data_IF_868684898152
#
_entry.id   IF_868684898152
#
_cell.length_a   1.000
_cell.length_b   1.000
_cell.length_c   1.000
_cell.angle_alpha   90.00
_cell.angle_beta   90.00
_cell.angle_gamma   90.00
#
_symmetry.space_group_name_H-M   'P 1'
#
loop_
_entity.id
_entity.type
_entity.pdbx_description
1 polymer ?
#
# COMPACT_ATOMS: atom_id res chain seq x y z
N UNK A 1 -14.80 21.16 -4.79
CA UNK A 1 -14.43 19.76 -4.45
C UNK A 1 -12.90 19.45 -4.52
N UNK A 2 -12.48 19.10 -5.22
CA UNK A 2 -10.81 19.06 -5.44
C UNK A 2 -10.67 20.41 -5.45
N UNK A 3 -10.10 20.42 -4.20
CA UNK A 3 -9.33 21.80 -3.88
C UNK A 3 -7.94 21.92 -4.40
N UNK A 4 -7.12 22.84 -4.59
CA UNK A 4 -5.88 23.29 -5.01
C UNK A 4 -5.03 22.10 -4.04
N UNK A 5 -5.41 21.91 -2.68
CA UNK A 5 -5.36 21.36 -1.50
C UNK A 5 -5.12 19.93 -1.22
N UNK A 6 -6.64 19.71 -1.91
CA UNK A 6 -6.86 18.38 -1.78
C UNK A 6 -5.98 17.85 -3.49
N UNK A 7 -5.75 18.08 -3.97
CA UNK A 7 -4.95 17.52 -5.21
C UNK A 7 -3.21 17.90 -4.59
N UNK A 8 -3.30 18.78 -4.00
CA UNK A 8 -1.49 18.72 -3.54
C UNK A 8 -1.42 17.81 -2.86
N UNK A 9 -2.64 16.83 -1.31
CA UNK A 9 -2.14 15.91 -0.83
C UNK A 9 -2.01 14.80 -1.50
N UNK A 10 -2.74 14.53 -2.66
CA UNK A 10 -2.61 13.38 -3.69
C UNK A 10 -1.46 13.47 -4.21
N UNK A 11 -0.62 13.96 -4.99
CA UNK A 11 0.35 14.37 -5.45
C UNK A 11 1.68 14.09 -4.26
N UNK A 12 1.36 14.46 -3.31
CA UNK A 12 2.86 14.10 -1.79
C UNK A 12 2.37 12.66 -1.78
N UNK A 13 1.11 11.72 -1.24
CA UNK A 13 0.63 10.86 -1.38
C UNK A 13 1.16 9.65 -2.50
N UNK A 14 0.62 10.05 -3.74
CA UNK A 14 1.82 9.49 -4.70
C UNK A 14 3.16 9.44 -4.85
N UNK A 15 3.31 10.46 -4.39
CA UNK A 15 5.15 10.15 -4.37
C UNK A 15 5.78 9.50 -3.84
N UNK A 16 5.24 9.46 -1.94
CA UNK A 16 5.61 8.68 -1.28
C UNK A 16 5.04 7.00 -1.95
N UNK A 17 4.20 7.20 -2.22
CA UNK A 17 3.90 5.22 -3.02
C UNK A 17 4.46 5.03 -3.72
N UNK A 18 4.66 5.92 -4.94
CA UNK A 18 5.58 5.74 -5.84
C UNK A 18 7.16 5.84 -5.45
N UNK A 19 7.57 6.34 -4.61
CA UNK A 19 9.11 5.98 -4.02
C UNK A 19 10.10 5.34 -4.40
N UNK A 20 9.54 3.68 -4.17
CA UNK A 20 10.29 2.24 -4.05
C UNK A 20 9.91 1.86 -5.57
N UNK A 21 9.42 2.73 -6.44
CA UNK A 21 9.07 2.13 -8.11
C UNK A 21 8.25 1.06 -8.35
N UNK A 22 7.71 0.64 -7.04
CA UNK A 22 6.75 -0.20 -7.05
C UNK A 22 5.29 -0.48 -7.29
N UNK A 23 5.12 0.89 -7.62
CA UNK A 23 3.78 1.27 -8.18
C UNK A 23 3.47 1.90 -9.09
N UNK A 24 3.06 1.49 -10.50
CA UNK A 24 3.03 1.87 -11.53
C UNK A 24 2.53 3.40 -12.29
N UNK A 25 1.73 4.18 -10.83
CA UNK A 25 1.14 5.22 -10.79
C UNK A 25 2.21 6.18 -10.84
N UNK A 26 2.21 7.91 -11.63
CA UNK A 26 3.11 9.22 -11.24
C UNK A 26 1.75 10.27 -11.29
N UNK A 27 2.10 11.69 -10.85
CA UNK A 27 1.57 12.49 -11.07
C UNK A 27 1.96 13.48 -12.10
N UNK A 28 1.14 13.77 -12.74
CA UNK A 28 1.39 14.16 -14.08
C UNK A 28 0.73 15.98 -13.53
N UNK A 29 1.37 17.00 -13.32
CA UNK A 29 1.88 18.39 -12.76
C UNK A 29 1.48 19.13 -14.04
N UNK A 30 0.82 18.80 -15.11
CA UNK A 30 1.00 19.78 -16.37
C UNK A 30 -0.98 19.86 -16.21
N UNK A 31 -1.37 18.35 -16.22
CA UNK A 31 -3.05 18.25 -15.83
C UNK A 31 -3.10 17.96 -14.54
N UNK A 32 -2.74 18.36 -13.53
CA UNK A 32 -2.29 18.09 -11.86
C UNK A 32 -3.54 16.69 -11.91
N UNK A 33 -2.85 16.23 -12.05
CA UNK A 33 -3.91 14.66 -12.41
C UNK A 33 -3.11 13.28 -12.21
N UNK A 34 -3.54 12.20 -11.69
CA UNK A 34 -2.86 11.13 -12.20
C UNK A 34 -2.49 10.59 -13.42
N UNK A 35 -1.69 9.68 -13.86
CA UNK A 35 -1.46 9.67 -14.63
C UNK A 35 -0.27 7.88 -14.06
N UNK A 36 -0.51 7.08 -15.19
CA UNK A 36 0.70 6.08 -15.38
C UNK A 36 2.21 6.21 -16.05
N UNK A 37 3.13 5.63 -14.96
CA UNK A 37 4.32 5.76 -15.41
C UNK A 37 4.89 4.81 -16.17
N UNK A 38 5.04 4.78 -17.45
CA UNK A 38 5.30 3.49 -18.05
C UNK A 38 7.30 3.18 -18.66
N UNK A 39 7.81 4.07 -17.94
CA UNK A 39 9.46 4.09 -17.92
C UNK A 39 10.05 2.46 -17.56
N UNK A 40 11.14 2.06 -18.53
CA UNK A 40 11.65 0.88 -18.18
C UNK A 40 11.84 1.06 -16.95
N UNK A 41 12.64 1.44 -16.17
CA UNK A 41 13.03 1.92 -14.77
C UNK A 41 11.94 0.96 -13.64
N UNK A 42 10.67 2.12 -14.32
CA UNK A 42 9.38 1.88 -13.47
C UNK A 42 8.90 0.51 -13.57
N UNK A 43 8.88 -0.38 -14.71
CA UNK A 43 8.64 -1.46 -15.17
C UNK A 43 9.14 -2.45 -14.39
N UNK A 44 10.59 -2.42 -14.26
CA UNK A 44 11.81 -3.41 -13.64
C UNK A 44 11.62 -3.70 -12.50
N UNK A 45 11.53 -2.07 -11.86
CA UNK A 45 11.10 -1.89 -9.68
C UNK A 45 10.04 -2.53 -9.58
N UNK A 46 8.93 -2.51 -10.42
CA UNK A 46 7.55 -3.00 -10.11
C UNK A 46 7.79 -5.02 -10.05
N UNK A 47 8.47 -4.60 -11.28
CA UNK A 47 8.41 -6.64 -11.55
C UNK A 47 9.05 -7.12 -10.06
N UNK A 48 10.25 -6.45 -9.67
CA UNK A 48 11.39 -6.74 -9.27
C UNK A 48 10.25 -6.61 -7.34
N UNK A 49 9.63 -5.62 -7.43
CA UNK A 49 8.83 -5.87 -6.16
C UNK A 49 7.47 -7.38 -5.90
N UNK A 50 7.03 -7.49 -7.30
CA UNK A 50 6.33 -8.99 -7.99
C UNK A 50 6.92 -9.82 -7.20
N UNK A 51 8.28 -10.03 -7.34
CA UNK A 51 8.67 -11.30 -8.02
C UNK A 51 9.51 -11.28 -5.86
N UNK A 52 10.04 -10.04 -5.38
CA UNK A 52 9.77 -10.54 -3.97
C UNK A 52 8.79 -10.80 -3.46
N UNK A 53 7.68 -10.25 -3.45
CA UNK A 53 6.48 -10.90 -2.88
C UNK A 53 5.72 -12.02 -3.09
N UNK A 54 6.75 -12.78 -4.49
CA UNK A 54 6.03 -13.95 -4.30
C UNK A 54 7.22 -14.83 -3.65
N UNK A 55 8.23 -14.53 -3.98
CA UNK A 55 9.13 -15.28 -3.04
C UNK A 55 8.82 -15.49 -1.63
N UNK A 56 8.50 -14.55 -0.97
CA UNK A 56 8.25 -13.97 0.32
C UNK A 56 6.74 -15.10 0.98
N UNK A 57 6.02 -14.76 -0.17
CA UNK A 57 4.34 -15.73 -0.01
C UNK A 57 5.17 -17.46 0.08
N UNK A 58 5.77 -17.58 -1.12
CA UNK A 58 6.54 -18.88 -1.16
C UNK A 58 7.01 -19.46 0.68
N UNK A 59 7.75 -19.06 0.74
CA UNK A 59 8.71 -19.05 1.99
C UNK A 59 8.01 -18.70 3.28
N UNK A 60 6.51 -17.95 3.35
CA UNK A 60 5.47 -18.25 4.98
C UNK A 60 4.72 -19.69 4.70
N UNK A 61 4.43 -19.83 3.25
CA UNK A 61 3.98 -21.23 3.24
C UNK A 61 5.05 -22.39 3.55
N UNK A 62 6.38 -22.64 2.94
CA UNK A 62 7.76 -23.56 3.79
C UNK A 62 6.75 -23.54 4.86
N UNK A 63 6.95 -22.26 5.92
CA UNK A 63 7.10 -22.06 7.48
C UNK A 63 5.78 -22.35 7.75
N UNK A 64 4.93 -22.32 7.62
CA UNK A 64 3.41 -23.15 7.60
C UNK A 64 3.89 -24.92 7.84
N UNK A 65 4.13 -24.95 6.50
CA UNK A 65 4.21 -26.48 6.53
C UNK A 65 5.26 -26.97 7.65
N UNK A 66 6.61 -26.32 7.99
CA UNK A 66 7.06 -26.71 8.89
C UNK A 66 6.61 -26.71 10.23
N UNK A 67 6.35 -25.82 10.59
CA UNK A 67 5.41 -25.67 11.93
C UNK A 67 4.37 -26.77 11.93
N UNK A 68 3.48 -27.20 11.43
CA UNK A 68 2.73 -27.87 10.92
C UNK A 68 3.28 -29.51 11.27
N UNK A 69 4.16 -29.74 11.24
CA UNK A 69 5.14 -31.24 10.51
C UNK A 69 5.84 -31.38 12.17
N UNK A 70 5.86 -29.94 13.40
CA UNK A 70 6.72 -30.03 14.36
C UNK A 70 5.65 -30.98 15.45
N UNK A 71 6.62 -32.09 16.26
CA UNK A 71 5.98 -32.51 17.59
C UNK A 71 4.67 -31.70 17.95
N UNK A 72 3.60 -32.37 18.50
CA UNK A 72 2.16 -31.53 19.25
C UNK A 72 2.76 -30.75 20.46
N UNK A 73 4.33 -31.08 20.99
CA UNK A 73 4.61 -30.49 22.00
C UNK A 73 5.39 -29.34 21.78
N UNK A 74 5.56 -28.96 21.29
CA UNK A 74 6.47 -27.97 20.63
C UNK A 74 5.33 -27.06 19.31
N UNK A 75 4.58 -27.06 19.18
CA UNK A 75 3.05 -27.19 18.37
C UNK A 75 2.69 -25.57 19.06
N UNK A 76 3.22 -24.05 18.53
CA UNK A 76 2.71 -23.00 19.01
C UNK A 76 1.45 -22.64 18.36
N UNK A 77 0.05 -22.21 18.44
CA UNK A 77 -0.96 -22.20 18.05
C UNK A 77 -0.49 -20.82 17.25
N UNK A 78 -0.29 -19.65 18.55
CA UNK A 78 0.15 -18.40 17.86
C UNK A 78 0.89 -17.97 16.69
N UNK A 79 1.89 -18.95 16.34
CA UNK A 79 2.86 -18.81 15.27
C UNK A 79 1.74 -19.09 14.41
N UNK A 80 1.27 -20.18 14.17
CA UNK A 80 0.47 -20.66 12.89
C UNK A 80 -0.46 -19.53 12.71
N UNK A 81 -1.11 -19.07 13.43
CA UNK A 81 -2.18 -17.62 13.22
C UNK A 81 -1.41 -16.87 12.90
N UNK A 82 -0.62 -16.24 13.02
CA UNK A 82 0.73 -15.15 12.87
C UNK A 82 0.80 -15.48 11.25
N UNK A 83 1.33 -16.61 11.04
CA UNK A 83 1.62 -17.00 9.30
C UNK A 83 0.66 -17.36 8.67
N UNK A 84 -0.71 -17.74 9.05
CA UNK A 84 -1.88 -17.03 8.19
C UNK A 84 -2.21 -15.66 7.94
N UNK A 85 -2.09 -15.19 9.15
CA UNK A 85 -2.57 -13.64 8.93
C UNK A 85 -1.29 -13.21 7.72
N UNK A 86 -0.42 -12.89 7.91
CA UNK A 86 0.92 -13.16 7.22
C UNK A 86 0.48 -13.27 5.55
N UNK A 87 0.40 -14.52 5.60
CA UNK A 87 0.03 -15.08 4.07
C UNK A 87 -1.45 -14.82 3.50
N UNK A 88 -2.30 -14.25 3.87
CA UNK A 88 -3.61 -13.69 3.72
C UNK A 88 -2.64 -12.06 3.30
N UNK A 89 -2.14 -11.26 4.03
CA UNK A 89 -1.96 -9.61 3.63
C UNK A 89 -0.73 -9.98 2.34
N UNK A 90 0.08 -10.94 2.58
CA UNK A 90 1.07 -11.15 1.08
C UNK A 90 0.18 -11.03 -0.16
N UNK A 91 -0.88 -12.15 0.02
CA UNK A 91 -1.84 -12.47 -0.94
C UNK A 91 -2.39 -11.30 -1.48
N UNK A 92 -3.23 -10.48 -0.45
CA UNK A 92 -3.65 -9.34 -1.05
C UNK A 92 -2.84 -8.48 -1.92
N UNK A 93 -1.89 -8.36 -1.26
CA UNK A 93 -0.61 -7.51 -2.09
C UNK A 93 -0.33 -7.67 -3.64
N UNK A 94 -0.21 -9.42 -3.71
CA UNK A 94 -0.16 -9.51 -4.88
C UNK A 94 -1.46 -9.51 -5.85
N UNK A 95 -2.47 -9.59 -5.13
CA UNK A 95 -3.81 -8.90 -6.03
C UNK A 95 -4.03 -7.76 -6.34
N UNK A 96 -3.43 -6.53 -5.68
CA UNK A 96 -3.02 -5.46 -5.83
C UNK A 96 -2.20 -5.47 -6.81
N UNK A 97 -1.43 -5.87 -6.79
CA UNK A 97 0.16 -5.39 -7.91
C UNK A 97 -0.79 -6.19 -9.33
N UNK A 98 -1.20 -7.22 -9.39
CA UNK A 98 -1.87 -8.28 -10.38
C UNK A 98 -2.89 -6.45 -11.06
N UNK A 99 -4.01 -6.06 -10.01
CA UNK A 99 -4.36 -5.25 -10.40
C UNK A 99 -3.90 -3.60 -10.98
N UNK A 100 -2.64 -3.25 -10.18
CA UNK A 100 -2.31 -2.47 -10.72
C UNK A 100 -1.34 -1.98 -11.71
N UNK A 101 -1.11 -3.59 -12.31
CA UNK A 101 -0.78 -3.49 -14.08
C UNK A 101 -1.61 -4.03 -14.68
N UNK A 102 -2.77 -4.78 -14.34
CA UNK A 102 -3.63 -4.91 -15.59
C UNK A 102 -5.04 -3.74 -15.77
N UNK A 103 -5.33 -3.14 -14.47
CA UNK A 103 -6.17 -2.39 -14.38
C UNK A 103 -6.01 -0.75 -14.33
N UNK A 104 -4.39 -0.03 -14.74
CA UNK A 104 -3.91 0.59 -14.32
C UNK A 104 -4.63 1.92 -15.34
N UNK A 105 -4.64 1.98 -16.18
CA UNK A 105 -5.68 2.63 -17.59
C UNK A 105 -7.37 2.95 -16.82
N UNK A 106 -7.67 1.67 -16.71
CA UNK A 106 -8.70 2.32 -15.85
C UNK A 106 -8.85 2.78 -14.64
N UNK A 107 -8.11 2.94 -13.86
CA UNK A 107 -7.54 3.51 -12.27
C UNK A 107 -7.61 4.76 -13.02
N UNK A 108 -6.83 4.90 -13.40
CA UNK A 108 -6.38 6.77 -14.03
C UNK A 108 -7.84 7.33 -14.51
N UNK A 109 -8.00 6.50 -15.66
CA UNK A 109 -9.32 7.07 -16.34
C UNK A 109 -10.95 7.09 -15.42
N UNK A 110 -10.63 6.16 -14.50
CA UNK A 110 -11.79 6.66 -13.30
C UNK A 110 -11.99 8.46 -12.35
N UNK A 111 -10.15 8.21 -11.92
CA UNK A 111 -9.95 9.46 -11.39
C UNK A 111 -10.17 10.78 -12.23
N UNK A 112 -9.52 10.52 -13.61
CA UNK A 112 -9.33 11.83 -14.31
C UNK A 112 -11.11 11.83 -14.59
N UNK A 113 -12.07 10.74 -14.90
CA UNK A 113 -13.05 11.11 -15.16
C UNK A 113 -14.02 11.51 -13.82
N UNK A 114 -13.99 11.49 -12.55
CA UNK A 114 -14.25 11.69 -11.64
C UNK A 114 -14.18 12.99 -11.30
N UNK A 115 -12.85 13.51 -11.56
CA UNK A 115 -12.39 15.20 -11.31
C UNK A 115 -13.08 16.24 -13.12
N UNK A 116 -12.98 15.47 -13.49
CA UNK A 116 -14.09 16.18 -14.66
C UNK A 116 -15.47 16.41 -14.60
N UNK A 117 -16.08 15.19 -13.84
CA UNK A 117 -17.41 15.16 -13.46
C UNK A 117 -17.55 16.25 -12.37
N UNK A 118 -16.81 16.35 -11.01
CA UNK A 118 -16.65 17.24 -10.36
C UNK A 118 -16.36 18.45 -10.84
N UNK A 119 -15.92 19.07 -11.47
CA UNK A 119 -15.93 20.28 -12.25
C UNK A 119 -16.80 20.64 -12.88
N UNK A 120 -17.30 19.90 -14.20
CA UNK A 120 -18.56 20.53 -14.50
C UNK A 120 -19.69 20.48 -13.55
N UNK A 121 -19.99 19.37 -12.69
CA UNK A 121 -21.27 20.02 -11.91
C UNK A 121 -21.22 20.93 -10.96
N UNK A 122 -19.62 21.26 -10.42
CA UNK A 122 -19.25 22.33 -9.44
C UNK A 122 -19.38 23.94 -10.55
N UNK A 123 -19.35 23.82 -12.00
CA UNK A 123 -20.09 24.58 -12.46
C UNK A 123 -21.30 25.21 -12.80
N UNK A 124 -22.51 24.08 -13.32
CA UNK A 124 -23.29 24.26 -13.17
C UNK A 124 -24.28 24.41 -11.80
N UNK A 125 -23.56 24.06 -10.72
CA UNK A 125 -24.15 23.88 -9.45
C UNK A 125 -23.27 24.67 -8.70
N UNK A 126 -22.81 26.15 -8.45
CA UNK A 126 -22.11 26.71 -7.94
C UNK A 126 -22.19 26.89 -6.42
N UNK A 127 -23.75 26.64 -6.02
CA UNK A 127 -24.03 27.04 -4.59
C UNK A 127 -23.35 25.43 -3.76
N UNK A 128 -23.32 24.23 -4.72
CA UNK A 128 -23.41 23.23 -3.86
C UNK A 128 -21.64 23.10 -3.62
N UNK A 129 -21.83 22.76 -2.21
CA UNK A 129 -20.42 22.56 -1.53
C UNK A 129 -20.28 21.83 -0.57
N UNK A 130 -19.11 20.86 -0.33
CA UNK A 130 -19.05 19.90 0.25
C UNK A 130 -19.09 20.18 2.02
N UNK A 131 -19.21 19.70 2.95
CA UNK A 131 -19.44 20.16 3.91
C UNK A 131 -18.18 20.21 4.34
N UNK A 132 -17.98 21.31 4.76
CA UNK A 132 -16.41 21.53 6.04
C UNK A 132 -17.17 20.93 7.16
N UNK A 133 -15.40 20.78 7.59
CA UNK A 133 -15.76 20.44 9.42
C UNK A 133 -14.65 20.66 9.96
N UNK A 134 -13.22 20.98 9.74
CA UNK A 134 -12.20 21.48 10.62
C UNK A 134 -12.06 22.59 9.86
N UNK A 135 -12.22 24.00 10.44
CA UNK A 135 -11.98 25.21 9.73
C UNK A 135 -11.87 25.24 8.04
N UNK A 136 -11.19 24.84 7.57
CA UNK A 136 -10.86 24.59 6.74
C UNK A 136 -10.73 23.19 5.14
N UNK A 137 -10.91 22.62 5.89
CA UNK A 137 -10.89 20.98 5.50
C UNK A 137 -11.92 20.79 5.10
N UNK A 138 -12.19 20.14 4.12
CA UNK A 138 -13.39 19.83 3.08
C UNK A 138 -13.56 18.27 3.68
N UNK A 139 -14.48 17.43 3.63
CA UNK A 139 -14.72 16.25 4.20
C UNK A 139 -13.80 15.40 3.12
N UNK A 140 -13.78 15.23 2.03
CA UNK A 140 -12.77 14.25 1.22
C UNK A 140 -11.01 15.03 1.78
N UNK A 141 -10.55 15.83 2.36
CA UNK A 141 -9.09 15.97 2.92
C UNK A 141 -9.25 15.78 4.43
N UNK A 142 -10.10 15.50 4.99
CA UNK A 142 -9.88 14.77 6.14
C UNK A 142 -10.14 13.54 5.99
N UNK A 143 -11.09 12.74 4.62
CA UNK A 143 -10.61 11.21 4.41
C UNK A 143 -9.64 10.65 4.24
N UNK A 144 -8.77 11.35 3.24
CA UNK A 144 -7.31 11.57 3.13
C UNK A 144 -6.29 12.02 4.26
N UNK A 145 -6.42 12.62 5.17
CA UNK A 145 -5.60 12.38 6.39
C UNK A 145 -5.79 11.11 7.04
N UNK A 146 -7.29 10.77 7.43
CA UNK A 146 -7.37 9.69 8.02
C UNK A 146 -6.33 8.78 7.34
N UNK A 147 -7.24 8.11 6.08
CA UNK A 147 -6.43 7.22 5.37
C UNK A 147 -4.54 7.11 5.22
N UNK A 148 -4.37 8.43 5.03
CA UNK A 148 -2.55 8.45 5.39
C UNK A 148 -2.48 8.45 6.70
N UNK A 149 -3.27 8.47 7.92
CA UNK A 149 -2.59 8.37 9.15
C UNK A 149 -2.65 6.98 9.44
N UNK A 150 -4.04 6.27 9.12
CA UNK A 150 -4.28 4.46 9.03
C UNK A 150 -2.61 4.25 8.63
N UNK A 151 -2.28 4.34 7.33
CA UNK A 151 -1.41 3.44 7.15
C UNK A 151 -0.15 3.90 7.79
N UNK A 152 0.50 5.04 7.91
CA UNK A 152 1.40 5.80 8.45
C UNK A 152 1.46 4.76 9.94
N UNK A 153 0.01 4.85 10.44
CA UNK A 153 -0.27 3.62 11.96
C UNK A 153 0.00 2.71 11.92
N UNK A 154 -0.12 2.39 10.68
CA UNK A 154 -0.13 0.49 10.52
C UNK A 154 1.30 0.25 10.05
N UNK A 155 2.43 1.50 9.50
CA UNK A 155 3.37 1.32 9.32
C UNK A 155 4.21 0.95 10.69
N UNK A 156 4.08 1.62 11.58
CA UNK A 156 4.87 2.12 13.04
C UNK A 156 4.07 0.64 13.37
N UNK A 157 3.39 -0.19 13.37
CA UNK A 157 2.73 -1.06 14.23
C UNK A 157 3.61 -2.17 14.07
N UNK A 158 3.45 -2.51 12.35
CA UNK A 158 4.45 -3.44 11.82
C UNK A 158 5.76 -3.54 12.23
N UNK A 159 6.18 -2.19 12.17
CA UNK A 159 7.24 -1.74 12.73
C UNK A 159 7.94 -2.13 14.06
N UNK A 160 7.14 -1.83 15.02
CA UNK A 160 6.88 -2.08 16.36
C UNK A 160 6.93 -3.27 16.97
N UNK A 161 6.17 -3.82 16.12
CA UNK A 161 5.68 -5.77 16.33
C UNK A 161 7.08 -6.61 15.60
N UNK A 162 8.28 -5.93 14.60
CA UNK A 162 9.57 -6.45 14.32
C UNK A 162 10.28 -6.26 15.55
N UNK A 163 9.76 -5.19 16.42
CA UNK A 163 11.21 -5.36 17.33
C UNK A 163 10.26 -5.44 18.75
N UNK A 164 9.07 -6.22 19.03
CA UNK A 164 8.80 -6.78 20.11
C UNK A 164 8.36 -8.43 20.14
N UNK A 165 7.82 -8.52 19.20
CA UNK A 165 7.83 -9.84 18.43
C UNK A 165 9.25 -10.32 17.99
N UNK A 166 9.34 -11.67 18.56
CA UNK A 166 10.87 -12.63 18.12
C UNK A 166 9.74 -13.43 17.15
N UNK A 167 8.77 -13.43 16.56
CA UNK A 167 8.05 -14.21 15.48
C UNK A 167 7.98 -14.33 14.10
N UNK A 168 8.51 -13.17 13.79
CA UNK A 168 8.05 -13.05 12.17
C UNK A 168 10.05 -13.11 11.33
N UNK A 169 10.08 -13.91 10.65
CA UNK A 169 11.38 -14.36 9.57
C UNK A 169 12.38 -14.48 10.65
N UNK A 170 12.47 -13.83 12.25
CA UNK A 170 13.57 -13.73 13.08
C UNK A 170 13.76 -15.70 13.07
N UNK A 171 12.71 -16.28 13.01
CA UNK A 171 13.25 -17.83 12.87
C UNK A 171 14.06 -18.27 12.16
N UNK A 172 14.67 -17.27 11.09
CA UNK A 172 15.84 -17.54 10.17
C UNK A 172 17.12 -16.61 11.37
N UNK A 173 17.00 -16.02 11.86
CA UNK A 173 18.14 -15.50 12.98
C UNK A 173 18.11 -16.26 13.61
N UNK A 174 17.44 -17.20 14.40
CA UNK A 174 17.66 -18.53 15.77
C UNK A 174 18.22 -19.79 14.82
N UNK A 175 17.87 -19.68 13.71
CA UNK A 175 18.68 -20.81 12.67
C UNK A 175 19.78 -20.57 12.08
N UNK A 176 20.01 -19.43 12.30
CA UNK A 176 21.76 -18.60 12.00
C UNK A 176 22.47 -18.49 12.90
N UNK A 177 22.26 -20.05 14.31
CA UNK A 177 22.85 -19.88 15.67
C UNK A 177 24.26 -19.53 15.63
N UNK A 178 24.54 -18.16 16.66
CA UNK A 178 26.14 -17.92 17.12
C UNK A 178 27.30 -18.11 16.94
N UNK A 179 27.57 -18.86 15.89
CA UNK A 179 28.58 -19.48 15.79
C UNK A 179 29.71 -18.79 14.44
N UNK A 180 28.54 -17.82 13.52
CA UNK A 180 29.21 -17.45 12.23
C UNK A 180 29.07 -15.84 11.99
N UNK A 181 28.72 -15.03 12.91
CA UNK A 181 28.63 -13.74 13.38
C UNK A 181 29.97 -12.53 12.84
N UNK A 182 30.67 -13.85 12.07
CA UNK A 182 31.95 -13.23 11.30
C UNK A 182 32.58 -12.82 10.03
N UNK A 183 32.38 -11.80 9.43
CA UNK A 183 32.75 -11.88 7.65
C UNK A 183 31.23 -11.77 6.74
N UNK A 184 31.14 -12.85 5.67
CA UNK A 184 30.49 -12.83 4.30
C UNK A 184 28.91 -13.31 5.44
N UNK A 185 28.65 -14.32 5.91
CA UNK A 185 27.13 -13.81 6.50
C UNK A 185 26.81 -12.83 7.08
N UNK A 186 27.05 -11.97 7.54
CA UNK A 186 26.75 -11.17 8.12
C UNK A 186 26.12 -9.98 6.83
N UNK A 187 26.84 -10.26 5.97
CA UNK A 187 26.23 -9.30 5.15
C UNK A 187 25.16 -9.78 4.30
N UNK A 188 25.12 -11.07 3.63
CA UNK A 188 23.70 -11.72 3.47
C UNK A 188 22.98 -11.34 4.23
N UNK A 189 22.90 -11.34 5.95
CA UNK A 189 21.94 -11.02 6.70
C UNK A 189 21.49 -9.40 6.25
N UNK A 190 21.94 -8.98 6.69
CA UNK A 190 21.62 -7.15 6.25
C UNK A 190 20.82 -7.21 4.99
N UNK A 191 21.17 -7.70 3.76
CA UNK A 191 21.03 -7.84 2.83
C UNK A 191 19.31 -8.45 2.61
N UNK A 192 19.28 -9.82 3.30
CA UNK A 192 17.89 -10.78 3.40
C UNK A 192 16.31 -9.48 4.12
N UNK A 193 17.64 -8.94 5.20
CA UNK A 193 16.50 -8.05 6.10
C UNK A 193 16.04 -6.79 5.35
N UNK A 194 16.93 -6.17 4.63
CA UNK A 194 16.84 -4.97 3.68
C UNK A 194 15.96 -5.34 2.69
N UNK A 195 16.19 -6.67 1.79
CA UNK A 195 14.96 -7.05 0.76
C UNK A 195 13.48 -7.57 1.58
N UNK A 196 13.11 -7.93 2.81
CA UNK A 196 12.54 -8.26 3.20
C UNK A 196 11.85 -6.65 3.88
N UNK A 197 12.04 -5.64 4.22
CA UNK A 197 11.85 -4.42 4.45
C UNK A 197 11.18 -3.89 2.93
N UNK A 198 11.76 -3.99 1.98
CA UNK A 198 11.74 -3.67 0.76
C UNK A 198 10.82 -4.00 0.65
N UNK A 199 10.41 -5.12 0.28
CA UNK A 199 8.90 -6.42 -0.14
C UNK A 199 7.79 -5.90 0.75
N UNK A 200 7.75 -5.70 2.38
CA UNK A 200 6.52 -5.34 3.00
C UNK A 200 6.08 -4.00 2.27
N UNK A 201 7.60 -3.14 2.47
CA UNK A 201 7.39 -1.54 2.22
C UNK A 201 6.36 -1.05 0.68
N UNK A 202 7.20 -2.38 -0.43
CA UNK A 202 6.30 -2.22 -1.71
C UNK A 202 5.07 -2.82 -1.52
N UNK A 203 4.83 -3.79 -0.96
CA UNK A 203 3.37 -4.55 -0.44
C UNK A 203 2.10 -3.43 0.24
N UNK A 204 2.72 -2.73 0.88
CA UNK A 204 1.92 -1.61 1.84
C UNK A 204 1.70 0.11 0.77
N UNK A 205 2.80 0.23 -0.12
CA UNK A 205 2.44 1.52 -0.68
C UNK A 205 1.71 1.10 -2.20
N UNK A 206 1.59 -0.25 -2.58
CA UNK A 206 0.75 -0.78 -3.43
C UNK A 206 -0.78 -1.27 -3.13
N UNK A 207 -0.55 -1.73 -1.73
CA UNK A 207 -2.52 -1.84 -1.33
C UNK A 207 -2.63 -0.19 -0.86
N UNK A 208 -1.79 0.77 -0.43
CA UNK A 208 -2.16 2.14 -0.17
C UNK A 208 -3.07 2.66 -1.68
N UNK A 209 -2.27 2.76 -2.15
CA UNK A 209 -2.53 3.02 -3.57
C UNK A 209 -4.32 2.88 -4.18
N UNK A 210 -4.39 1.67 -4.33
CA UNK A 210 -5.84 1.43 -4.64
C UNK A 210 -6.30 2.18 -3.73
N UNK A 211 -6.68 2.13 -2.42
CA UNK A 211 -6.87 2.69 -1.47
C UNK A 211 -7.24 4.05 -1.48
N UNK A 212 -6.70 4.47 -1.85
CA UNK A 212 -6.35 6.38 -2.30
C UNK A 212 -6.56 6.38 -4.18
N UNK A 213 -6.95 5.29 -4.82
CA UNK A 213 -7.79 5.59 -6.28
C UNK A 213 -9.06 5.54 -6.09
N UNK A 214 -9.47 4.53 -5.08
CA UNK A 214 -10.85 4.21 -4.81
C UNK A 214 -12.05 5.49 -4.34
N UNK A 215 -10.84 5.65 -2.60
CA UNK A 215 -11.68 6.64 -1.87
C UNK A 215 -11.98 8.21 -2.82
N UNK A 216 -11.06 8.77 -3.68
CA UNK A 216 -11.24 9.68 -4.10
C UNK A 216 -12.50 9.99 -5.45
N UNK A 217 -12.56 8.66 -5.45
CA UNK A 217 -13.42 8.91 -7.11
C UNK A 217 -15.00 8.48 -6.24
N UNK A 218 -15.26 7.42 -4.84
CA UNK A 218 -16.32 7.33 -4.09
C UNK A 218 -16.90 8.32 -3.40
N UNK A 219 -16.18 9.29 -3.12
CA UNK A 219 -16.81 10.62 -2.50
C UNK A 219 -17.47 11.36 -2.81
N UNK A 220 -16.51 12.15 -3.99
CA UNK A 220 -17.37 13.30 -4.89
C UNK A 220 -18.60 12.55 -5.95
N UNK A 221 -18.74 11.31 -6.06
CA UNK A 221 -20.06 10.53 -6.66
C UNK A 221 -20.85 10.40 -5.58
N UNK A 222 -20.63 10.18 -4.38
CA UNK A 222 -21.63 9.93 -3.56
C UNK A 222 -22.13 11.46 -3.30
N UNK A 223 -21.54 12.17 -2.56
CA UNK A 223 -21.72 13.74 -2.69
C UNK A 223 -23.22 14.13 -3.69
N UNK A 224 -22.43 14.29 -4.92
CA UNK A 224 -23.18 14.47 -5.98
C UNK A 224 -24.64 13.34 -6.69
N UNK A 225 -24.65 12.18 -6.35
CA UNK A 225 -25.82 11.41 -6.28
C UNK A 225 -26.95 11.94 -5.10
N UNK A 226 -26.33 12.30 -3.73
CA UNK A 226 -26.96 13.04 -2.39
C UNK A 226 -27.76 13.85 -2.89
N UNK A 227 -26.41 15.52 -3.64
CA UNK A 227 -27.47 16.58 -3.77
C UNK A 227 -28.60 16.54 -5.08
N UNK A 228 -28.01 15.96 -5.95
CA UNK A 228 -29.47 15.89 -7.29
C UNK A 228 -30.68 15.31 -7.06
N UNK A 229 -30.26 14.12 -5.77
CA UNK A 229 -31.57 13.33 -5.19
C UNK A 229 -32.43 14.37 -4.44
N UNK A 230 -32.13 15.47 -3.83
CA UNK A 230 -32.33 16.35 -3.04
C UNK A 230 -33.23 17.90 -3.57
#
# INVERSE_FOLDING_TARGET
MFTNRTLNIIRISMGIYSSLGSNPYSWDSKQNCMSFCSTLRRNISFMFAVLITVIQLGFLFCRLIQHSQELEANRSFEVIVWLWIWIILTSWALVSFHNGWTKKSEVVGMFKGVRLFARCFENEYPKARMKTLLRNFNSIDIHFLVVIWIIFTYVTAVSLMFFVAPGNSQYFYSLVEAKSQTGWTGIVFILFLALEVYAKSSQVFMMATEVFSIIPALLPAAFWMDYIRR
#
